data_IF_611363480030
#
_entry.id   IF_611363480030
#
_cell.length_a   1.000
_cell.length_b   1.000
_cell.length_c   1.000
_cell.angle_alpha   90.00
_cell.angle_beta   90.00
_cell.angle_gamma   90.00
#
_symmetry.space_group_name_H-M   'P 1'
#
loop_
_entity.id
_entity.type
_entity.pdbx_description
1 polymer ?
#
# COMPACT_ATOMS: atom_id res chain seq x y z
N UNK A 1 68.66 -10.77 -33.33
CA UNK A 1 67.08 -9.75 -33.14
C UNK A 1 67.47 -9.24 -31.53
N UNK A 2 68.46 -8.47 -31.37
CA UNK A 2 67.73 -6.67 -31.18
C UNK A 2 67.22 -6.37 -30.40
N UNK A 3 67.32 -5.89 -29.26
CA UNK A 3 66.86 -5.14 -27.96
C UNK A 3 64.95 -4.76 -27.63
N UNK A 4 65.03 -4.27 -26.60
CA UNK A 4 65.42 -3.30 -25.31
C UNK A 4 64.45 -3.38 -24.22
N UNK A 5 65.77 -3.18 -23.35
CA UNK A 5 65.49 -1.78 -22.41
C UNK A 5 64.34 -1.22 -21.59
N UNK A 6 64.36 -2.16 -20.11
CA UNK A 6 64.54 -0.73 -19.39
C UNK A 6 63.40 -0.09 -18.71
N UNK A 7 62.50 0.55 -17.75
CA UNK A 7 63.44 1.09 -16.79
C UNK A 7 62.56 0.85 -15.06
N UNK A 8 63.01 0.44 -14.23
CA UNK A 8 62.97 0.50 -12.28
C UNK A 8 63.29 2.64 -12.06
N UNK A 9 62.26 2.75 -11.60
CA UNK A 9 62.55 4.28 -10.70
C UNK A 9 61.73 3.98 -9.34
N UNK A 10 62.72 4.02 -8.60
CA UNK A 10 62.41 4.18 -7.21
C UNK A 10 62.91 5.27 -7.28
N UNK A 11 62.22 6.12 -6.74
CA UNK A 11 62.14 7.68 -5.99
C UNK A 11 62.07 7.78 -4.78
N UNK A 12 63.06 7.62 -3.51
CA UNK A 12 63.68 7.99 -1.98
C UNK A 12 63.68 9.57 -1.80
N UNK A 13 62.86 9.92 -1.33
CA UNK A 13 63.45 11.30 -0.98
C UNK A 13 62.67 11.53 0.43
N UNK A 14 63.81 11.72 1.29
CA UNK A 14 64.00 12.17 2.58
C UNK A 14 65.26 13.29 2.80
N UNK A 15 65.20 14.79 3.33
CA UNK A 15 64.79 14.93 4.61
C UNK A 15 64.95 16.75 4.78
N UNK A 16 63.99 17.32 4.70
CA UNK A 16 64.00 17.74 6.83
C UNK A 16 64.01 20.08 6.30
N UNK A 17 63.31 20.56 7.23
CA UNK A 17 63.48 21.30 7.84
C UNK A 17 62.07 21.97 8.52
N UNK A 18 62.42 22.10 10.40
CA UNK A 18 61.80 22.53 11.05
C UNK A 18 61.47 24.08 10.66
N UNK A 19 60.22 24.56 11.05
CA UNK A 19 59.95 26.31 11.36
C UNK A 19 58.76 26.10 12.00
N UNK A 20 59.07 26.52 13.57
CA UNK A 20 58.05 27.13 14.45
C UNK A 20 56.82 27.78 14.26
N UNK A 21 56.02 28.70 13.72
CA UNK A 21 55.19 29.50 13.80
C UNK A 21 53.72 29.27 13.71
N UNK A 22 53.48 30.07 15.31
CA UNK A 22 52.25 29.88 15.72
C UNK A 22 51.66 30.98 14.87
N UNK A 23 50.55 30.48 14.20
CA UNK A 23 49.06 31.54 13.46
C UNK A 23 47.84 30.79 13.33
N UNK A 24 47.44 30.82 13.83
CA UNK A 24 45.82 30.45 13.98
C UNK A 24 45.17 31.17 12.56
N UNK A 25 44.72 29.97 11.54
CA UNK A 25 43.69 30.24 10.63
C UNK A 25 42.54 29.59 11.06
N UNK A 26 41.26 30.08 11.59
CA UNK A 26 40.38 29.59 11.21
C UNK A 26 40.22 28.75 9.97
N UNK A 27 40.40 28.05 9.27
CA UNK A 27 40.13 27.25 8.23
C UNK A 27 38.34 27.11 8.91
N UNK A 28 37.75 27.60 8.87
CA UNK A 28 36.04 27.18 8.72
C UNK A 28 36.18 25.87 7.50
N UNK A 29 36.30 25.14 7.55
CA UNK A 29 35.69 23.92 6.97
C UNK A 29 34.44 23.73 7.37
N UNK A 30 33.30 24.55 6.66
CA UNK A 30 32.24 24.24 5.91
C UNK A 30 32.42 23.27 5.27
N UNK A 31 32.30 21.85 5.95
CA UNK A 31 31.89 20.79 4.96
C UNK A 31 30.95 20.68 4.60
N UNK A 32 30.00 21.53 3.59
CA UNK A 32 28.76 21.01 2.88
C UNK A 32 29.40 19.47 3.02
N UNK A 33 29.08 18.84 3.86
CA UNK A 33 28.23 17.69 4.12
C UNK A 33 27.15 17.33 3.66
N UNK A 34 26.77 17.64 1.93
CA UNK A 34 25.59 17.13 1.70
C UNK A 34 25.10 15.98 2.37
N UNK A 35 24.01 15.87 3.36
CA UNK A 35 23.92 14.74 3.99
C UNK A 35 23.37 13.32 2.85
N UNK A 36 24.07 12.57 3.03
CA UNK A 36 23.97 11.32 2.38
C UNK A 36 22.97 10.88 2.30
N UNK A 37 22.73 10.23 0.93
CA UNK A 37 20.62 10.06 0.71
C UNK A 37 20.90 8.47 2.22
N UNK A 38 19.32 8.95 2.48
CA UNK A 38 18.67 7.80 3.84
C UNK A 38 17.76 8.10 3.47
N UNK A 39 16.92 6.69 4.10
CA UNK A 39 15.59 6.50 4.59
C UNK A 39 15.38 5.13 5.55
N UNK A 40 14.46 5.92 6.56
CA UNK A 40 13.97 5.16 7.86
C UNK A 40 12.49 4.72 7.54
N UNK A 41 12.21 3.04 7.91
CA UNK A 41 10.97 3.17 7.23
C UNK A 41 10.79 1.76 8.43
N UNK A 42 10.17 1.95 9.35
CA UNK A 42 9.55 1.42 10.78
C UNK A 42 8.62 0.01 10.29
N UNK A 43 8.43 -0.66 11.19
CA UNK A 43 7.30 -1.65 11.03
C UNK A 43 6.34 -0.99 11.65
N UNK A 44 4.86 -1.51 10.76
CA UNK A 44 3.65 -0.55 11.13
C UNK A 44 2.22 -1.37 10.96
N UNK A 45 1.13 -0.66 11.24
CA UNK A 45 0.27 -0.93 11.13
C UNK A 45 -1.09 -0.32 10.08
N UNK A 46 -1.60 -0.25 9.58
CA UNK A 46 -2.48 0.38 8.02
C UNK A 46 -3.47 -0.42 8.00
N UNK A 47 -4.79 0.51 7.25
CA UNK A 47 -5.90 0.09 6.90
C UNK A 47 -5.27 -0.77 5.11
N UNK A 48 -4.55 -0.07 4.82
CA UNK A 48 -4.05 -1.10 4.21
C UNK A 48 -3.43 -0.38 2.19
N UNK A 49 -3.93 0.84 2.58
CA UNK A 49 -3.90 1.91 1.57
C UNK A 49 -3.01 3.03 1.29
N UNK A 50 -2.36 3.68 2.68
CA UNK A 50 -1.04 4.42 3.09
C UNK A 50 -0.19 3.51 3.61
N UNK A 51 0.88 3.92 3.93
CA UNK A 51 2.13 3.83 4.74
C UNK A 51 3.05 5.17 4.52
N UNK A 52 3.58 4.93 6.07
CA UNK A 52 4.35 6.23 6.56
C UNK A 52 5.96 5.91 6.56
N UNK A 53 6.53 6.79 5.68
CA UNK A 53 8.37 6.45 5.97
C UNK A 53 8.44 7.91 6.95
N UNK A 54 9.02 7.25 8.06
CA UNK A 54 9.68 8.34 9.30
C UNK A 54 10.59 9.06 8.47
N UNK A 55 11.67 8.97 8.10
CA UNK A 55 12.77 9.70 7.54
C UNK A 55 13.15 8.95 6.66
N UNK A 56 13.07 10.23 5.23
CA UNK A 56 13.90 10.19 4.25
C UNK A 56 15.12 11.32 3.85
N UNK A 57 15.80 11.04 3.47
CA UNK A 57 17.22 12.41 3.09
C UNK A 57 17.03 12.03 1.52
N UNK A 58 16.72 13.00 0.58
CA UNK A 58 17.17 13.25 -0.70
C UNK A 58 18.28 14.11 -1.19
N UNK A 59 19.33 14.00 -1.86
CA UNK A 59 20.56 14.85 -1.79
C UNK A 59 19.82 15.97 -3.44
N UNK A 60 19.68 15.58 -3.97
CA UNK A 60 19.38 16.54 -5.21
C UNK A 60 17.49 16.43 -5.19
N UNK A 61 17.06 15.85 -4.34
CA UNK A 61 15.66 16.40 -4.52
C UNK A 61 15.19 14.64 -5.25
N UNK A 62 13.99 14.28 -5.52
CA UNK A 62 13.27 13.06 -5.99
C UNK A 62 12.49 12.76 -5.31
N UNK A 63 12.02 11.11 -5.27
CA UNK A 63 11.03 10.37 -3.97
C UNK A 63 11.04 9.31 -2.98
N UNK A 64 10.13 8.92 -2.77
CA UNK A 64 10.62 7.39 -2.24
C UNK A 64 9.12 7.03 -3.04
N UNK A 65 9.93 5.55 -3.40
CA UNK A 65 9.12 4.82 -3.83
C UNK A 65 8.95 3.33 -2.83
N UNK A 66 7.66 2.92 -2.74
CA UNK A 66 7.38 1.53 -2.11
C UNK A 66 7.40 0.83 -3.19
N UNK A 67 8.37 -0.67 -2.91
CA UNK A 67 8.33 -1.47 -3.12
C UNK A 67 7.59 -2.91 -2.39
N UNK A 68 7.05 -3.68 -3.16
CA UNK A 68 6.90 -5.16 -2.86
C UNK A 68 7.97 -5.93 -2.91
N UNK A 69 7.90 -7.78 -2.63
CA UNK A 69 8.88 -8.43 -2.20
C UNK A 69 9.23 -8.95 -2.84
N UNK A 70 8.93 -8.54 -4.83
CA UNK A 70 9.18 -9.01 -5.44
C UNK A 70 10.54 -8.62 -6.16
N UNK A 71 10.53 -7.64 -5.62
CA UNK A 71 12.14 -6.80 -5.47
C UNK A 71 13.19 -7.60 -5.39
N UNK A 72 12.82 -8.43 -4.55
CA UNK A 72 14.26 -9.28 -3.55
C UNK A 72 14.26 -10.66 -5.06
N UNK A 73 12.84 -11.11 -5.58
CA UNK A 73 13.27 -11.88 -6.54
C UNK A 73 13.36 -11.27 -7.85
N UNK A 74 14.15 -10.17 -8.06
CA UNK A 74 14.82 -9.26 -8.79
C UNK A 74 13.68 -8.72 -10.16
N UNK A 75 12.23 -8.62 -9.70
CA UNK A 75 10.98 -7.44 -10.50
C UNK A 75 11.40 -6.40 -10.00
N UNK A 76 12.21 -5.83 -11.01
CA UNK A 76 12.80 -4.25 -10.33
C UNK A 76 11.78 -2.78 -10.30
N UNK A 77 10.74 -3.22 -11.60
CA UNK A 77 10.26 -2.22 -11.75
C UNK A 77 8.93 -2.85 -11.65
N UNK A 78 8.22 -3.61 -11.76
CA UNK A 78 7.32 -4.57 -11.53
C UNK A 78 6.71 -4.45 -10.15
N UNK A 79 7.78 -4.48 -9.14
CA UNK A 79 7.66 -4.57 -7.52
C UNK A 79 7.38 -2.79 -6.90
N UNK A 80 7.48 -1.81 -7.39
CA UNK A 80 6.97 -0.41 -7.40
C UNK A 80 5.05 -0.71 -7.36
N UNK A 81 4.88 -0.46 -5.94
CA UNK A 81 3.06 -0.37 -5.41
C UNK A 81 3.43 1.11 -4.98
N UNK A 82 4.09 1.93 -4.85
CA UNK A 82 3.65 3.17 -4.31
C UNK A 82 4.57 4.30 -4.44
N UNK A 83 4.46 5.63 -4.83
CA UNK A 83 5.83 6.57 -4.81
C UNK A 83 4.95 7.69 -3.95
N UNK A 84 5.99 8.68 -3.40
CA UNK A 84 5.26 9.98 -3.25
C UNK A 84 5.28 11.07 -3.31
N UNK A 85 4.87 12.17 -3.12
CA UNK A 85 4.44 13.60 -3.94
C UNK A 85 6.56 13.77 -4.12
N UNK A 86 6.80 14.46 -5.43
CA UNK A 86 8.16 15.32 -5.51
C UNK A 86 8.60 15.87 -3.98
N UNK A 87 10.09 15.56 -2.95
CA UNK A 87 10.74 15.80 -1.93
C UNK A 87 11.98 16.60 -3.01
N UNK A 88 11.70 18.37 -2.38
CA UNK A 88 13.00 18.88 -2.71
C UNK A 88 14.24 18.16 -1.71
N UNK A 89 15.06 18.36 -2.53
CA UNK A 89 16.41 18.49 -1.72
C UNK A 89 16.66 18.76 -0.15
N UNK A 90 16.96 17.51 0.73
CA UNK A 90 16.98 17.75 1.97
C UNK A 90 16.34 16.51 2.54
N UNK A 91 16.30 16.42 4.24
CA UNK A 91 15.36 15.45 5.16
C UNK A 91 13.79 15.93 5.54
N UNK A 92 13.24 15.22 5.01
CA UNK A 92 11.63 14.98 5.29
C UNK A 92 10.88 14.25 6.32
N UNK A 93 10.49 14.11 7.16
CA UNK A 93 9.98 13.17 7.87
C UNK A 93 8.39 13.12 7.82
N UNK A 94 7.49 11.89 8.13
CA UNK A 94 6.87 11.81 8.63
C UNK A 94 5.90 11.37 6.84
N UNK A 95 6.80 11.26 5.65
CA UNK A 95 6.43 10.87 4.00
C UNK A 95 4.96 9.99 4.04
N UNK A 96 3.79 10.36 4.03
CA UNK A 96 2.81 9.66 3.04
C UNK A 96 2.74 9.46 1.96
N UNK A 97 2.82 7.79 1.77
CA UNK A 97 2.77 7.19 0.52
C UNK A 97 1.50 6.87 0.34
N UNK A 98 0.21 6.91 -1.00
CA UNK A 98 -0.64 5.89 -0.90
C UNK A 98 0.01 4.70 -2.35
N UNK A 99 -0.40 3.55 -1.70
CA UNK A 99 -0.58 2.33 -2.22
C UNK A 99 -1.68 1.99 -3.78
N UNK A 100 -0.95 1.40 -4.19
CA UNK A 100 -1.40 1.10 -5.79
C UNK A 100 -2.56 2.07 -6.59
N UNK A 101 -2.35 3.61 -5.95
CA UNK A 101 -2.66 4.65 -6.97
C UNK A 101 -1.46 5.35 -7.27
N UNK A 102 -1.45 6.12 -8.67
CA UNK A 102 -0.46 7.66 -8.90
C UNK A 102 0.84 6.90 -9.55
N UNK A 103 0.73 5.59 -9.77
CA UNK A 103 2.07 5.40 -10.11
C UNK A 103 2.28 5.49 -12.03
N UNK A 104 2.80 6.01 -12.74
CA UNK A 104 2.66 6.27 -13.72
C UNK A 104 3.41 5.12 -14.05
N UNK A 105 2.64 4.35 -15.18
CA UNK A 105 3.32 3.38 -16.02
C UNK A 105 3.45 2.17 -15.58
N UNK A 106 2.31 1.95 -14.30
CA UNK A 106 2.16 0.92 -13.81
C UNK A 106 0.73 0.28 -13.73
N UNK A 107 0.13 -0.45 -13.46
CA UNK A 107 -1.19 -0.65 -13.91
C UNK A 107 -1.55 -2.10 -12.02
N UNK A 108 -2.31 -1.83 -11.69
CA UNK A 108 -2.79 -2.53 -10.29
C UNK A 108 -4.19 -3.40 -10.30
N UNK A 109 -4.43 -4.38 -9.65
CA UNK A 109 -5.16 -5.17 -9.94
C UNK A 109 -6.16 -5.32 -8.54
N UNK A 110 -5.70 -4.29 -7.47
CA UNK A 110 -5.93 -4.21 -6.37
C UNK A 110 -5.54 -2.43 -6.02
N UNK A 111 -6.81 -2.11 -4.63
CA UNK A 111 -6.04 -1.27 -4.42
C UNK A 111 -5.49 -0.16 -2.99
N UNK A 112 -5.31 -1.58 -2.59
CA UNK A 112 -4.98 -1.69 -1.31
C UNK A 112 -3.93 -2.58 -0.83
N UNK A 113 -3.39 -3.48 0.53
CA UNK A 113 -3.39 -4.52 0.66
C UNK A 113 -4.15 -5.11 0.94
N UNK A 114 -4.12 -6.60 1.00
CA UNK A 114 -5.06 -7.47 1.27
C UNK A 114 -4.69 -8.27 2.36
N UNK A 115 -2.85 -8.35 2.54
CA UNK A 115 -2.42 -9.50 3.62
C UNK A 115 -1.57 -8.83 4.38
N UNK A 116 -0.45 -8.82 5.56
CA UNK A 116 0.23 -8.45 6.25
C UNK A 116 1.91 -8.82 4.88
N UNK A 117 2.50 -8.34 4.82
CA UNK A 117 3.76 -8.08 3.62
C UNK A 117 4.93 -7.37 4.52
N UNK A 118 5.74 -7.79 3.42
CA UNK A 118 7.32 -7.13 3.62
C UNK A 118 7.19 -5.98 2.77
N UNK A 119 7.19 -4.62 2.82
CA UNK A 119 7.52 -3.37 2.08
C UNK A 119 9.17 -2.85 2.02
N UNK A 120 9.50 -2.42 1.12
CA UNK A 120 10.91 -2.07 0.77
C UNK A 120 10.61 -0.49 0.58
N UNK A 121 11.05 0.60 1.26
CA UNK A 121 11.13 1.80 0.82
C UNK A 121 12.50 2.39 0.20
N UNK A 122 12.50 2.60 -0.78
CA UNK A 122 13.80 3.40 -1.88
C UNK A 122 13.46 4.64 -2.38
N UNK A 123 14.72 5.49 -1.74
CA UNK A 123 14.42 6.80 -2.17
C UNK A 123 15.25 6.98 -3.71
N UNK A 124 14.52 7.00 -4.74
CA UNK A 124 14.62 7.81 -6.09
C UNK A 124 14.91 9.26 -6.26
N UNK A 125 15.86 9.57 -7.36
CA UNK A 125 16.14 10.99 -7.88
C UNK A 125 15.55 11.01 -8.67
N UNK A 126 15.06 12.11 -8.74
CA UNK A 126 14.80 13.41 -10.00
C UNK A 126 15.95 13.21 -10.83
N UNK A 127 16.15 12.80 -12.26
CA UNK A 127 17.23 12.56 -12.68
C UNK A 127 17.38 13.35 -14.04
N UNK A 128 15.76 14.17 -14.56
CA UNK A 128 15.94 15.14 -15.60
C UNK A 128 15.21 16.62 -15.62
N UNK A 129 15.00 16.49 -13.89
CA UNK A 129 14.30 17.31 -13.42
C UNK A 129 12.99 18.17 -13.52
N UNK A 130 12.07 17.45 -14.14
CA UNK A 130 10.83 17.39 -14.00
C UNK A 130 9.65 17.77 -12.99
N UNK A 131 10.31 16.99 -11.71
CA UNK A 131 9.50 16.55 -10.44
C UNK A 131 8.70 15.94 -10.78
N UNK A 132 8.40 15.05 -11.81
CA UNK A 132 7.54 13.68 -12.04
C UNK A 132 8.88 12.16 -12.15
N UNK A 133 7.77 11.53 -11.58
CA UNK A 133 8.13 10.27 -10.99
C UNK A 133 7.88 9.17 -12.33
N UNK A 134 9.54 9.03 -13.33
CA UNK A 134 9.06 8.49 -14.38
C UNK A 134 9.95 7.23 -14.56
N UNK A 135 10.25 6.30 -13.42
CA UNK A 135 10.61 4.86 -13.58
C UNK A 135 10.42 3.98 -13.86
N UNK A 136 9.29 4.08 -13.91
CA UNK A 136 8.15 2.73 -14.35
C UNK A 136 8.17 3.15 -15.34
N UNK A 137 6.92 4.04 -15.86
CA UNK A 137 7.28 4.65 -17.48
C UNK A 137 8.17 4.46 -18.43
N UNK A 138 9.19 4.63 -18.09
CA UNK A 138 10.29 4.46 -18.94
C UNK A 138 11.51 3.24 -18.41
N UNK A 139 10.52 2.18 -18.15
CA UNK A 139 11.79 1.03 -17.55
C UNK A 139 12.99 0.82 -17.20
N UNK A 140 12.76 1.99 -15.93
CA UNK A 140 13.78 2.16 -14.86
C UNK A 140 14.81 3.05 -15.26
N UNK A 141 14.55 3.74 -16.56
CA UNK A 141 15.71 4.50 -17.55
C UNK A 141 16.07 6.15 -17.29
N UNK A 142 14.93 6.27 -16.40
CA UNK A 142 14.94 7.71 -15.79
C UNK A 142 14.61 7.51 -14.02
N UNK A 143 14.70 8.31 -13.02
CA UNK A 143 15.02 8.40 -11.64
C UNK A 143 15.30 7.12 -11.05
N UNK A 144 16.59 6.32 -11.10
CA UNK A 144 16.96 5.61 -10.62
C UNK A 144 17.38 5.87 -8.95
N UNK A 145 17.44 4.95 -8.48
CA UNK A 145 17.27 4.96 -7.06
C UNK A 145 19.33 5.62 -6.47
N UNK A 146 18.32 6.63 -5.65
CA UNK A 146 20.23 6.29 -4.83
C UNK A 146 20.78 5.64 -4.39
N UNK A 147 22.14 5.79 -4.21
CA UNK A 147 23.13 4.25 -4.26
C UNK A 147 24.32 4.62 -3.66
N UNK A 148 24.58 3.69 -2.29
CA UNK A 148 25.73 4.04 -1.74
C UNK A 148 26.88 3.02 -1.93
N UNK A 149 27.60 3.45 -2.47
CA UNK A 149 28.66 2.42 -2.64
C UNK A 149 28.50 1.46 -3.69
N UNK A 150 27.85 1.83 -4.47
CA UNK A 150 27.43 1.39 -6.14
C UNK A 150 25.71 0.04 -5.57
N UNK A 151 25.38 0.21 -3.98
CA UNK A 151 23.97 -0.37 -3.68
C UNK A 151 23.15 0.47 -3.27
N UNK A 152 22.06 0.37 -4.17
CA UNK A 152 20.67 0.92 -4.08
C UNK A 152 20.70 1.57 -2.18
N UNK A 153 20.25 2.54 -1.99
CA UNK A 153 19.51 2.83 -0.02
C UNK A 153 18.24 2.41 -0.39
N UNK A 154 17.96 1.34 0.99
CA UNK A 154 16.67 0.89 1.11
C UNK A 154 16.73 0.70 2.61
N UNK A 155 15.38 0.50 2.87
CA UNK A 155 15.01 0.06 4.13
C UNK A 155 13.63 -0.80 3.69
N UNK A 156 13.25 -1.68 4.89
CA UNK A 156 12.57 -2.70 4.56
C UNK A 156 11.69 -3.00 6.02
N UNK A 157 10.47 -2.79 5.94
CA UNK A 157 9.81 -2.84 7.16
C UNK A 157 8.73 -3.92 6.59
N UNK A 158 8.24 -4.88 7.99
CA UNK A 158 6.91 -5.23 7.92
C UNK A 158 5.59 -4.49 8.45
N UNK A 159 4.83 -4.44 7.38
CA UNK A 159 3.48 -3.88 7.18
C UNK A 159 2.15 -4.85 7.81
N UNK A 160 1.60 -4.98 8.70
CA UNK A 160 0.90 -5.52 9.36
C UNK A 160 -1.00 -5.31 8.74
N UNK A 161 -1.33 -5.59 7.92
CA UNK A 161 -2.46 -4.89 7.83
C UNK A 161 -3.51 -5.07 8.96
N UNK A 162 -4.43 -3.91 9.02
CA UNK A 162 -5.57 -4.21 10.35
C UNK A 162 -6.21 -4.49 9.63
N UNK A 163 -6.40 -6.17 10.00
CA UNK A 163 -8.10 -6.45 8.52
C UNK A 163 -9.29 -5.64 9.69
N UNK A 164 -10.11 -4.82 8.65
CA UNK A 164 -11.15 -4.32 8.77
C UNK A 164 -11.90 -5.63 9.33
N UNK A 165 -11.70 -6.16 10.37
CA UNK A 165 -12.91 -6.58 10.77
C UNK A 165 -13.82 -5.59 11.45
N UNK A 166 -14.65 -5.63 10.61
CA UNK A 166 -16.30 -4.97 11.07
C UNK A 166 -16.50 -5.76 12.14
N UNK A 167 -15.94 -5.58 13.44
CA UNK A 167 -15.99 -6.23 14.43
C UNK A 167 -17.50 -6.17 14.89
N UNK A 168 -18.44 -4.66 14.66
CA UNK A 168 -19.47 -4.33 14.88
C UNK A 168 -20.72 -4.85 13.98
N UNK A 169 -19.57 -5.27 12.29
CA UNK A 169 -20.87 -5.79 11.30
C UNK A 169 -21.70 -7.23 11.93
N UNK A 170 -22.60 -6.93 11.79
CA UNK A 170 -23.82 -7.85 12.07
C UNK A 170 -23.73 -9.57 11.46
N UNK A 171 -22.78 -9.23 10.03
CA UNK A 171 -22.57 -9.99 9.12
C UNK A 171 -20.92 -10.40 8.62
N UNK A 172 -20.00 -10.82 9.39
CA UNK A 172 -18.68 -10.83 8.88
C UNK A 172 -18.19 -12.07 8.01
N UNK A 173 -18.69 -13.00 7.47
CA UNK A 173 -18.70 -13.97 7.03
C UNK A 173 -19.48 -14.07 5.92
N UNK A 174 -19.78 -14.88 4.36
CA UNK A 174 -20.75 -14.97 3.84
C UNK A 174 -21.87 -16.17 4.32
N UNK A 175 -22.76 -16.30 4.48
CA UNK A 175 -23.75 -17.13 5.31
C UNK A 175 -24.24 -18.67 3.94
N UNK A 176 -23.48 -19.81 4.18
CA UNK A 176 -24.22 -20.95 3.42
C UNK A 176 -25.48 -21.29 3.79
N UNK A 177 -26.36 -21.26 2.55
CA UNK A 177 -27.99 -21.73 2.82
C UNK A 177 -28.41 -22.70 1.80
N UNK A 178 -28.87 -23.45 2.80
CA UNK A 178 -29.07 -25.15 1.89
C UNK A 178 -30.97 -25.40 2.15
N UNK A 179 -31.11 -25.18 1.14
CA UNK A 179 -32.26 -25.00 0.75
C UNK A 179 -33.39 -26.48 -0.71
N UNK A 180 -33.60 -27.20 0.12
CA UNK A 180 -34.25 -28.46 -0.87
C UNK A 180 -33.07 -29.22 -1.82
N UNK A 181 -31.52 -28.81 -1.05
CA UNK A 181 -30.77 -29.78 -1.20
C UNK A 181 -30.06 -28.72 -2.88
N UNK A 182 -30.11 -27.81 -2.54
CA UNK A 182 -29.35 -26.57 -3.08
C UNK A 182 -28.73 -25.78 -2.10
N UNK A 183 -27.23 -25.62 -2.03
CA UNK A 183 -26.56 -24.92 -1.72
C UNK A 183 -26.03 -23.70 -2.23
N UNK A 184 -26.52 -22.41 -2.08
CA UNK A 184 -26.17 -21.09 -2.05
C UNK A 184 -25.24 -20.06 -1.14
N UNK A 185 -24.16 -19.47 -1.46
CA UNK A 185 -23.60 -18.72 -0.29
C UNK A 185 -23.88 -17.20 -0.57
N UNK A 186 -24.18 -16.75 0.49
CA UNK A 186 -25.02 -15.16 0.32
C UNK A 186 -23.75 -14.39 1.01
N UNK A 187 -23.68 -13.03 0.47
CA UNK A 187 -22.99 -12.30 1.60
C UNK A 187 -21.11 -12.24 1.01
N UNK A 188 -20.33 -11.45 2.51
CA UNK A 188 -21.27 -10.83 3.59
C UNK A 188 -22.33 -9.56 2.83
N UNK A 189 -23.25 -9.84 3.63
CA UNK A 189 -24.31 -8.73 3.84
C UNK A 189 -23.80 -7.28 3.82
N UNK A 190 -23.77 -6.30 3.78
CA UNK A 190 -23.44 -4.86 3.39
C UNK A 190 -24.90 -3.72 3.76
N UNK A 191 -24.30 -3.43 4.66
CA UNK A 191 -25.39 -1.94 4.87
C UNK A 191 -25.17 -0.79 3.87
N UNK A 192 -25.93 -0.51 3.14
CA UNK A 192 -26.34 0.53 1.87
C UNK A 192 -26.09 1.84 2.99
N UNK A 193 -26.73 2.54 3.83
CA UNK A 193 -26.90 3.54 5.06
C UNK A 193 -26.86 3.69 6.62
N UNK A 194 -25.76 2.79 6.66
CA UNK A 194 -25.71 2.47 7.90
C UNK A 194 -26.86 2.89 9.46
N UNK A 195 -27.81 2.72 9.00
CA UNK A 195 -29.06 2.65 9.13
C UNK A 195 -29.36 1.18 10.40
N UNK A 196 -28.08 0.15 10.21
CA UNK A 196 -28.31 -1.19 10.31
C UNK A 196 -28.71 -2.20 10.04
N UNK A 197 -29.69 -1.56 8.95
CA UNK A 197 -30.60 -2.74 8.08
C UNK A 197 -29.92 -2.80 6.49
N UNK A 198 -29.13 -4.33 6.51
CA UNK A 198 -28.78 -4.81 5.01
C UNK A 198 -29.52 -5.19 4.18
N UNK A 199 -29.00 -4.18 2.96
CA UNK A 199 -30.16 -4.18 1.82
C UNK A 199 -29.82 -4.84 0.29
N UNK A 200 -28.31 -5.18 0.62
CA UNK A 200 -27.41 -5.56 -0.44
C UNK A 200 -26.63 -7.29 0.34
N UNK A 201 -27.32 -7.74 -0.15
CA UNK A 201 -27.54 -9.56 0.69
C UNK A 201 -25.73 -10.25 -0.16
N UNK A 202 -25.51 -9.62 -0.96
CA UNK A 202 -24.46 -10.16 -2.15
C UNK A 202 -23.35 -9.58 -1.80
N UNK A 203 -23.05 -8.24 -1.17
CA UNK A 203 -21.65 -7.26 -1.10
C UNK A 203 -21.29 -7.30 -2.00
N UNK A 204 -21.99 -6.54 -3.18
CA UNK A 204 -21.66 -6.29 -4.33
C UNK A 204 -21.95 -4.36 -4.71
N UNK A 205 -22.13 -3.77 -3.43
CA UNK A 205 -22.79 -2.27 -3.24
C UNK A 205 -23.85 -2.06 -4.22
N UNK A 206 -24.59 -2.86 -4.69
CA UNK A 206 -25.98 -2.89 -5.52
C UNK A 206 -27.23 -3.44 -5.09
N UNK A 207 -27.95 -2.67 -4.50
CA UNK A 207 -29.28 -2.58 -4.18
C UNK A 207 -30.17 -3.55 -5.11
N UNK A 208 -30.27 -4.41 -5.70
CA UNK A 208 -30.96 -5.40 -7.14
C UNK A 208 -32.05 -5.93 -6.70
N UNK A 209 -33.14 -6.58 -7.46
CA UNK A 209 -33.59 -7.22 -7.42
C UNK A 209 -33.43 -8.85 -7.52
N UNK A 210 -31.94 -8.48 -7.25
CA UNK A 210 -31.30 -9.94 -6.91
C UNK A 210 -31.01 -10.38 -5.58
N UNK A 211 -31.10 -9.26 -4.71
CA UNK A 211 -31.02 -9.09 -3.13
C UNK A 211 -32.44 -9.72 -2.78
N UNK A 212 -33.31 -8.98 -3.40
CA UNK A 212 -34.88 -9.50 -2.64
C UNK A 212 -34.76 -11.09 -3.42
N UNK A 213 -34.35 -11.50 -4.14
CA UNK A 213 -34.41 -12.95 -4.37
C UNK A 213 -33.91 -13.86 -3.19
N UNK A 214 -32.47 -13.11 -2.82
CA UNK A 214 -31.73 -13.46 -1.77
C UNK A 214 -32.71 -13.95 -0.72
N UNK A 215 -33.04 -12.55 0.04
CA UNK A 215 -33.81 -12.51 1.09
C UNK A 215 -35.02 -13.56 1.14
N UNK A 216 -35.88 -13.61 0.43
CA UNK A 216 -36.66 -14.81 0.07
C UNK A 216 -35.97 -16.26 0.35
N UNK A 217 -34.97 -16.44 -0.01
CA UNK A 217 -34.50 -17.82 0.18
C UNK A 217 -34.11 -17.70 1.59
N UNK A 218 -33.72 -16.76 2.21
CA UNK A 218 -32.94 -16.23 3.62
C UNK A 218 -34.40 -16.97 4.11
N UNK A 219 -35.07 -16.18 3.94
CA UNK A 219 -36.84 -16.42 4.48
C UNK A 219 -37.27 -17.84 4.64
N UNK A 220 -37.23 -18.67 3.27
CA UNK A 220 -37.38 -19.87 3.37
C UNK A 220 -36.73 -20.87 3.78
N UNK A 221 -35.49 -20.60 4.19
CA UNK A 221 -34.43 -21.54 4.80
C UNK A 221 -34.78 -21.28 6.96
N UNK A 222 -34.94 -19.83 7.01
CA UNK A 222 -35.25 -19.79 8.34
C UNK A 222 -36.84 -20.46 8.68
N UNK A 223 -37.57 -20.23 7.82
CA UNK A 223 -38.89 -21.34 8.24
C UNK A 223 -38.57 -22.79 8.55
N UNK A 224 -37.87 -23.01 7.25
CA UNK A 224 -37.41 -24.69 7.05
C UNK A 224 -36.55 -25.12 8.38
N UNK A 225 -36.09 -24.27 9.53
CA UNK A 225 -35.31 -24.61 10.08
C UNK A 225 -33.57 -24.80 9.70
N UNK A 226 -33.30 -24.63 8.60
CA UNK A 226 -31.89 -24.55 7.85
C UNK A 226 -31.03 -23.99 8.36
N UNK A 227 -31.74 -22.41 8.65
CA UNK A 227 -30.72 -21.24 9.02
C UNK A 227 -31.43 -20.63 10.06
N UNK A 228 -30.25 -20.56 11.05
CA UNK A 228 -30.40 -20.30 12.56
C UNK A 228 -29.99 -18.68 12.75
N UNK A 229 -30.82 -17.82 12.43
CA UNK A 229 -30.24 -16.45 12.50
C UNK A 229 -30.07 -15.98 14.08
N UNK A 230 -29.18 -14.82 14.48
CA UNK A 230 -29.20 -14.52 15.88
C UNK A 230 -30.31 -13.66 15.95
N UNK A 231 -30.31 -13.37 17.24
CA UNK A 231 -31.46 -12.21 17.43
C UNK A 231 -31.05 -10.43 16.61
N UNK A 232 -29.94 -10.63 16.52
CA UNK A 232 -28.93 -8.93 15.54
C UNK A 232 -29.26 -9.45 14.82
N UNK A 233 -28.75 -10.58 14.04
CA UNK A 233 -28.68 -11.24 12.52
C UNK A 233 -30.40 -10.86 12.03
N UNK A 234 -31.48 -11.01 12.46
CA UNK A 234 -32.92 -11.19 12.01
C UNK A 234 -32.98 -9.60 12.13
N UNK A 235 -32.52 -8.95 13.09
CA UNK A 235 -32.72 -7.52 13.13
C UNK A 235 -32.06 -6.71 12.27
N UNK A 236 -31.09 -7.10 11.52
CA UNK A 236 -30.55 -6.62 10.64
C UNK A 236 -31.24 -6.71 8.84
N UNK A 237 -32.03 -7.69 9.14
CA UNK A 237 -32.46 -8.62 7.72
C UNK A 237 -33.92 -8.23 7.76
N UNK A 238 -34.35 -7.36 8.80
CA UNK A 238 -35.64 -7.21 9.09
C UNK A 238 -36.10 -5.70 8.49
N UNK A 239 -36.22 -5.68 6.87
CA UNK A 239 -36.16 -4.60 6.60
C UNK A 239 -37.08 -3.11 6.40
N UNK A 240 -38.59 -4.12 6.76
CA UNK A 240 -40.09 -3.14 6.99
C UNK A 240 -39.80 -2.83 8.37
N UNK A 241 -39.55 -3.24 9.71
CA UNK A 241 -38.84 -2.62 10.79
C UNK A 241 -39.92 -3.20 11.95
N UNK A 242 -41.01 -4.70 11.29
CA UNK A 242 -41.43 -5.04 11.95
C UNK A 242 -41.53 -5.85 13.22
N UNK A 243 -40.02 -6.58 12.80
CA UNK A 243 -39.66 -7.14 14.13
C UNK A 243 -39.87 -8.70 13.58
N UNK A 244 -40.22 -9.56 12.66
CA UNK A 244 -40.47 -10.56 12.13
C UNK A 244 -39.71 -10.82 10.42
N UNK A 245 -38.62 -11.53 10.12
CA UNK A 245 -38.12 -12.14 9.06
C UNK A 245 -39.19 -12.25 8.29
N UNK A 246 -39.78 -12.21 7.30
CA UNK A 246 -40.54 -12.74 6.27
C UNK A 246 -40.37 -11.79 4.78
N UNK A 247 -41.51 -12.63 3.99
CA UNK A 247 -41.55 -12.35 2.67
C UNK A 247 -41.72 -10.78 2.56
N UNK A 248 -42.54 -9.69 2.86
CA UNK A 248 -43.08 -8.67 3.04
C UNK A 248 -41.78 -7.71 3.06
N UNK A 249 -40.58 -8.34 3.67
CA UNK A 249 -39.19 -7.70 3.55
C UNK A 249 -38.33 -7.99 2.66
N UNK A 250 -38.26 -8.83 1.97
CA UNK A 250 -37.80 -9.34 0.26
C UNK A 250 -38.78 -8.44 -0.75
N UNK A 251 -40.04 -8.03 -0.79
CA UNK A 251 -40.32 -7.20 -1.28
C UNK A 251 -40.36 -5.71 -1.05
N UNK A 252 -39.85 -4.73 -0.01
CA UNK A 252 -39.20 -4.03 0.46
C UNK A 252 -37.98 -3.65 -0.25
N UNK A 253 -36.78 -4.87 -0.60
CA UNK A 253 -35.97 -4.45 -0.96
C UNK A 253 -35.69 -4.39 -2.54
N UNK A 254 -37.59 -5.55 -3.01
CA UNK A 254 -37.52 -5.10 -4.31
C UNK A 254 -38.26 -3.58 -5.03
N UNK A 255 -38.57 -2.71 -3.47
CA UNK A 255 -38.99 -1.63 -4.29
C UNK A 255 -38.41 -1.07 -4.21
N UNK A 256 -37.17 -0.79 -3.24
CA UNK A 256 -35.72 0.21 -3.03
C UNK A 256 -34.84 -0.27 -4.46
N UNK A 257 -34.87 -1.33 -4.81
CA UNK A 257 -34.12 -1.25 -5.73
C UNK A 257 -34.90 -1.30 -7.64
N UNK A 258 -36.25 -1.05 -7.50
CA UNK A 258 -36.79 -0.24 -8.60
C UNK A 258 -37.06 1.32 -8.43
N UNK A 259 -36.62 1.92 -7.01
CA UNK A 259 -36.56 3.59 -6.99
C UNK A 259 -34.59 3.33 -7.36
N UNK A 260 -34.22 3.04 -7.11
CA UNK A 260 -32.38 3.30 -7.36
C UNK A 260 -31.93 2.61 -8.61
N UNK A 261 -33.07 2.32 -9.70
CA UNK A 261 -32.56 1.76 -10.86
C UNK A 261 -33.22 2.25 -12.29
#
# INVERSE_FOLDING_TARGET
MLWGVGAAAVALLVAVSLVAGVGAVSADSHTDENPEASVDFDDQTTEGDIVTVDEVTVEEGGFVAIHDSSLLDGEVVESVIGVSEYLEAGTHEDVEVTLFEEVDGAEFDQSELDEDSTLIAMPHRDTDGDEEYDFVENDGGNDGPYTEDGEAVVNDAHVDVEETDDDDAVFSEPVEIAVEGLTIEVGPPEEGDEDGVYTDLNGDDEVTVLDALLHAVVVTAVEEDELDLSGEQAEAVDIDGDGDVDYDDALEIAEIAHEEG
#
